data_IF_726040524595
#
_entry.id   IF_726040524595
#
_cell.length_a   1.000
_cell.length_b   1.000
_cell.length_c   1.000
_cell.angle_alpha   90.00
_cell.angle_beta   90.00
_cell.angle_gamma   90.00
#
_symmetry.space_group_name_H-M   'P 1'
#
loop_
_entity.id
_entity.type
_entity.pdbx_description
1 polymer ?
#
# COMPACT_ATOMS: atom_id res chain seq x y z
N UNK A 1 21.62 -19.47 -53.60
CA UNK A 1 20.70 -19.69 -53.31
C UNK A 1 20.19 -20.58 -52.19
N UNK A 2 19.97 -19.33 -50.98
CA UNK A 2 20.20 -19.99 -49.71
C UNK A 2 18.82 -19.35 -48.51
N UNK A 3 17.87 -21.11 -48.59
CA UNK A 3 16.78 -21.10 -47.97
C UNK A 3 16.63 -20.32 -46.60
N UNK A 4 16.34 -19.28 -46.21
CA UNK A 4 15.79 -18.30 -45.14
C UNK A 4 15.14 -19.05 -44.15
N UNK A 5 15.81 -19.85 -43.48
CA UNK A 5 14.40 -20.72 -42.51
C UNK A 5 13.51 -19.68 -41.69
N UNK A 6 12.37 -19.32 -41.80
CA UNK A 6 11.75 -18.64 -41.00
C UNK A 6 11.06 -19.32 -40.13
N UNK A 7 11.77 -19.73 -38.92
CA UNK A 7 11.12 -20.00 -38.09
C UNK A 7 9.53 -19.22 -37.28
N UNK A 8 8.88 -19.93 -37.24
CA UNK A 8 7.65 -19.09 -36.99
C UNK A 8 7.96 -18.25 -35.52
N UNK A 9 7.66 -16.99 -35.65
CA UNK A 9 7.92 -16.53 -33.97
C UNK A 9 7.21 -16.63 -32.74
N UNK A 10 7.24 -17.91 -31.87
CA UNK A 10 6.34 -18.04 -30.93
C UNK A 10 5.80 -17.00 -30.15
N UNK A 11 4.41 -16.16 -30.72
CA UNK A 11 3.14 -15.55 -30.17
C UNK A 11 3.26 -16.43 -28.73
N UNK A 12 4.48 -16.05 -28.00
CA UNK A 12 3.90 -16.32 -26.49
C UNK A 12 2.69 -15.82 -26.07
N UNK A 13 1.66 -15.78 -26.06
CA UNK A 13 0.19 -15.44 -26.16
C UNK A 13 0.63 -15.31 -24.51
N UNK A 14 0.87 -13.79 -24.00
CA UNK A 14 0.59 -13.91 -22.72
C UNK A 14 -0.79 -14.00 -22.63
N UNK A 15 -1.55 -14.84 -22.57
CA UNK A 15 -2.71 -15.00 -22.02
C UNK A 15 -2.79 -14.34 -20.66
N UNK A 16 -3.05 -13.08 -20.58
CA UNK A 16 -3.35 -12.29 -19.56
C UNK A 16 -4.91 -12.94 -19.11
N UNK A 17 -4.41 -14.06 -18.86
CA UNK A 17 -5.82 -14.59 -17.61
C UNK A 17 -6.09 -13.57 -16.64
N UNK A 18 -7.58 -12.98 -16.88
CA UNK A 18 -7.97 -12.50 -16.21
C UNK A 18 -7.87 -12.74 -14.86
N UNK A 19 -6.70 -12.80 -14.26
CA UNK A 19 -6.67 -13.41 -12.82
C UNK A 19 -7.71 -12.51 -11.87
N UNK A 20 -8.79 -13.04 -11.81
CA UNK A 20 -10.24 -12.12 -11.04
C UNK A 20 -8.93 -11.65 -9.67
N UNK A 21 -9.37 -10.30 -9.66
CA UNK A 21 -8.98 -9.58 -8.32
C UNK A 21 -9.82 -9.84 -7.55
N UNK A 22 -10.08 -11.26 -6.80
CA UNK A 22 -10.63 -11.53 -5.88
C UNK A 22 -10.63 -10.96 -4.71
N UNK A 23 -11.30 -11.14 -3.69
CA UNK A 23 -11.15 -9.93 -2.34
C UNK A 23 -10.31 -11.60 -1.47
N UNK A 24 -8.60 -11.41 -1.84
CA UNK A 24 -8.62 -11.52 -1.48
C UNK A 24 -7.80 -11.13 -0.17
N UNK A 25 -8.17 -11.68 0.71
CA UNK A 25 -7.81 -11.30 2.88
C UNK A 25 -6.64 -11.57 2.49
N UNK A 26 -5.69 -10.20 2.98
CA UNK A 26 -4.62 -10.07 2.95
C UNK A 26 -4.03 -10.49 4.67
N UNK A 27 -3.45 -11.20 5.09
CA UNK A 27 -3.13 -11.48 6.55
C UNK A 27 -2.64 -10.78 7.27
N UNK A 28 -1.35 -9.45 6.26
CA UNK A 28 -0.99 -8.59 6.89
C UNK A 28 -1.77 -7.87 7.59
N UNK A 29 -2.30 -6.72 6.38
CA UNK A 29 -3.73 -5.98 7.13
C UNK A 29 -4.65 -6.29 8.36
N UNK A 30 -4.78 -7.74 7.94
CA UNK A 30 -5.98 -8.38 9.24
C UNK A 30 -5.32 -8.40 10.07
N UNK A 31 -3.92 -8.41 10.28
CA UNK A 31 -3.21 -8.87 11.52
C UNK A 31 -3.01 -7.31 12.33
N UNK A 32 -2.50 -6.17 11.38
CA UNK A 32 -2.45 -5.08 11.98
C UNK A 32 -3.91 -4.67 12.60
N UNK A 33 -4.77 -5.13 11.50
CA UNK A 33 -5.99 -4.85 12.19
C UNK A 33 -6.43 -4.48 13.82
N UNK A 34 -6.33 -6.15 13.71
CA UNK A 34 -6.40 -6.52 14.97
C UNK A 34 -5.36 -6.47 16.37
N UNK A 35 -4.48 -6.10 15.98
CA UNK A 35 -3.19 -5.48 16.74
C UNK A 35 -3.64 -3.72 17.18
N UNK A 36 -4.00 -3.22 15.78
CA UNK A 36 -4.74 -1.69 16.38
C UNK A 36 -5.72 -1.91 17.53
N UNK A 37 -7.12 -2.71 17.28
CA UNK A 37 -7.59 -3.19 18.25
C UNK A 37 -7.39 -3.84 19.67
N UNK A 38 -6.33 -4.77 19.61
CA UNK A 38 -6.51 -4.62 20.89
C UNK A 38 -5.57 -3.81 21.59
N UNK A 39 -4.23 -3.00 21.25
CA UNK A 39 -4.10 -2.00 21.54
C UNK A 39 -5.10 -0.53 21.78
N UNK A 40 -5.99 -0.87 21.96
CA UNK A 40 -7.34 -0.34 22.34
C UNK A 40 -8.06 -0.31 23.94
N UNK A 41 -7.34 -1.43 24.21
CA UNK A 41 -7.85 -1.44 25.43
C UNK A 41 -8.98 -2.73 25.35
N UNK A 42 -9.50 -3.89 26.47
CA UNK A 42 -10.45 -4.72 26.60
C UNK A 42 -11.96 -3.46 26.23
N UNK A 43 -12.52 -4.01 25.46
CA UNK A 43 -13.79 -2.88 25.23
C UNK A 43 -15.07 -3.74 25.52
N UNK A 44 -15.96 -3.39 25.96
CA UNK A 44 -17.44 -3.96 26.47
C UNK A 44 -18.25 -4.83 24.98
N UNK A 45 -17.59 -6.10 24.65
CA UNK A 45 -18.45 -6.32 23.71
C UNK A 45 -20.12 -6.80 23.57
N UNK A 46 -20.51 -5.66 23.24
CA UNK A 46 -21.94 -5.68 22.82
C UNK A 46 -22.24 -6.28 21.42
N UNK A 47 -23.52 -6.55 20.91
CA UNK A 47 -23.67 -6.95 19.25
C UNK A 47 -22.87 -5.71 18.57
N UNK A 48 -23.60 -4.60 18.54
CA UNK A 48 -23.49 -3.52 17.79
C UNK A 48 -21.58 -3.60 17.86
N UNK A 49 -20.78 -3.55 18.98
CA UNK A 49 -19.72 -3.16 18.77
C UNK A 49 -18.56 -4.37 17.62
N UNK A 50 -19.48 -5.88 18.14
CA UNK A 50 -18.99 -6.81 17.41
C UNK A 50 -19.42 -6.44 15.29
N UNK A 51 -20.78 -5.88 15.25
CA UNK A 51 -20.99 -5.58 13.68
C UNK A 51 -19.88 -4.22 13.06
N UNK A 52 -19.75 -3.34 13.87
CA UNK A 52 -18.66 -2.34 14.01
C UNK A 52 -16.94 -2.79 13.78
N UNK A 53 -16.53 -3.68 14.74
CA UNK A 53 -15.29 -4.43 14.31
C UNK A 53 -15.12 -5.05 13.53
N UNK A 54 -16.57 -6.17 12.87
CA UNK A 54 -16.35 -6.82 11.02
C UNK A 54 -16.59 -5.70 10.14
N UNK A 55 -16.76 -4.71 10.64
CA UNK A 55 -17.18 -3.25 9.36
C UNK A 55 -15.78 -2.59 9.25
N UNK A 56 -15.07 -2.79 10.17
CA UNK A 56 -13.87 -1.79 10.19
C UNK A 56 -12.78 -2.93 9.68
N UNK A 57 -12.74 -4.12 10.22
CA UNK A 57 -12.02 -4.90 9.52
C UNK A 57 -12.14 -5.43 8.17
N UNK A 58 -13.52 -5.27 7.90
CA UNK A 58 -13.63 -5.32 6.28
C UNK A 58 -13.39 -4.12 5.44
N UNK A 59 -13.44 -3.09 5.73
CA UNK A 59 -13.29 -1.83 5.53
C UNK A 59 -11.31 -1.70 5.41
N UNK A 60 -10.95 -2.20 6.40
CA UNK A 60 -9.46 -2.32 6.21
C UNK A 60 -8.98 -2.78 5.89
N UNK A 61 -8.95 -4.35 5.37
CA UNK A 61 -8.52 -5.41 5.02
C UNK A 61 -9.15 -5.47 2.87
N UNK A 62 -10.50 -5.93 3.63
CA UNK A 62 -11.07 -5.95 1.57
C UNK A 62 -11.14 -5.08 0.84
N UNK A 63 -11.97 -3.90 1.38
CA UNK A 63 -11.95 -2.43 0.65
C UNK A 63 -11.10 -1.88 0.39
N UNK A 64 -10.02 -1.68 1.24
CA UNK A 64 -8.85 -0.77 0.94
C UNK A 64 -7.77 -1.83 -0.17
N UNK A 65 -7.44 -3.32 0.57
CA UNK A 65 -6.57 -3.93 -0.21
C UNK A 65 -7.15 -4.04 -1.71
N UNK A 66 -8.05 -3.78 -2.51
CA UNK A 66 -8.91 -3.88 -3.61
C UNK A 66 -8.45 -2.38 -4.36
N UNK A 67 -8.88 -1.65 -3.55
CA UNK A 67 -8.95 -0.33 -3.88
C UNK A 67 -7.19 -0.25 -4.56
N UNK A 68 -6.30 -0.72 -3.13
CA UNK A 68 -4.94 -0.05 -3.83
C UNK A 68 -4.38 -1.64 -4.78
N UNK A 69 -4.96 -2.21 -5.07
CA UNK A 69 -4.74 -3.04 -6.29
C UNK A 69 -5.01 -3.06 -7.51
N UNK A 70 -6.08 -1.74 -7.60
CA UNK A 70 -6.84 -1.28 -8.63
C UNK A 70 -6.22 -0.23 -9.04
N UNK A 71 -5.14 0.37 -7.67
CA UNK A 71 -4.49 1.96 -7.93
C UNK A 71 -3.06 1.21 -8.69
N UNK A 72 -2.75 0.08 -8.10
CA UNK A 72 -1.19 -0.78 -8.92
C UNK A 72 -1.77 -1.20 -10.27
N UNK A 73 -2.58 -1.77 -10.69
CA UNK A 73 -3.17 -2.16 -11.97
C UNK A 73 -3.20 -1.18 -13.24
N UNK A 74 -3.74 0.01 -12.79
CA UNK A 74 -3.96 1.56 -13.41
C UNK A 74 -2.58 1.83 -13.84
N UNK A 75 -1.93 1.81 -12.71
CA UNK A 75 -0.20 2.63 -12.71
C UNK A 75 0.69 1.42 -13.83
N UNK A 76 0.37 -0.07 -13.41
CA UNK A 76 1.29 -0.49 -14.30
C UNK A 76 0.40 -0.67 -16.23
N UNK A 77 -0.34 -0.24 -16.25
CA UNK A 77 -0.82 -0.23 -17.83
C UNK A 77 -0.99 1.09 -18.30
N UNK A 78 -0.13 2.33 -17.56
CA UNK A 78 0.37 3.40 -17.71
C UNK A 78 1.69 3.60 -17.86
N UNK A 79 2.52 2.62 -17.65
CA UNK A 79 3.69 2.35 -17.53
C UNK A 79 4.05 1.63 -18.90
N UNK A 80 2.97 0.51 -19.50
CA UNK A 80 3.23 -0.44 -20.81
C UNK A 80 3.37 0.75 -22.14
N UNK A 81 2.57 2.03 -21.80
CA UNK A 81 2.34 2.72 -22.82
C UNK A 81 3.26 3.72 -23.44
N UNK A 82 4.13 4.31 -22.53
CA UNK A 82 5.31 5.25 -22.22
C UNK A 82 6.41 4.70 -23.35
N UNK A 83 6.45 3.42 -24.32
CA UNK A 83 7.25 3.24 -24.99
C UNK A 83 7.40 4.23 -26.01
N UNK A 84 8.67 4.02 -26.91
CA UNK A 84 9.24 5.13 -27.42
C UNK A 84 8.75 5.68 -28.31
N UNK A 85 7.20 5.28 -28.79
CA UNK A 85 6.99 5.70 -30.46
C UNK A 85 6.10 6.86 -30.04
N UNK A 86 6.60 7.92 -31.01
CA UNK A 86 5.47 8.81 -31.85
C UNK A 86 5.95 9.73 -31.54
N UNK A 87 7.15 10.16 -31.87
CA UNK A 87 7.48 11.92 -31.86
C UNK A 87 6.30 12.57 -32.97
N UNK A 88 5.83 11.95 -34.02
CA UNK A 88 4.99 12.01 -35.10
C UNK A 88 3.47 12.74 -34.92
N UNK A 89 3.73 13.95 -35.41
CA UNK A 89 2.40 14.71 -35.39
C UNK A 89 1.59 15.29 -34.22
N UNK A 90 1.69 16.40 -33.95
CA UNK A 90 1.55 17.61 -32.91
C UNK A 90 0.01 18.34 -33.44
N UNK A 91 -1.09 17.55 -33.07
CA UNK A 91 -2.19 17.98 -33.61
C UNK A 91 -2.64 19.17 -32.53
N UNK A 92 -2.55 20.63 -32.77
CA UNK A 92 -3.02 21.43 -32.29
C UNK A 92 -4.53 21.70 -32.38
N UNK A 93 -5.68 21.09 -31.22
CA UNK A 93 -6.34 21.95 -31.47
C UNK A 93 -6.55 22.75 -30.22
N UNK A 94 -6.15 24.00 -30.37
CA UNK A 94 -6.44 24.88 -29.26
C UNK A 94 -7.91 25.18 -29.03
N UNK A 95 -8.48 25.33 -28.43
CA UNK A 95 -9.66 25.41 -27.65
C UNK A 95 -9.07 27.03 -26.63
N UNK A 96 -8.54 27.75 -27.08
CA UNK A 96 -8.36 29.10 -26.90
C UNK A 96 -9.46 29.73 -25.36
N UNK A 97 -8.80 29.61 -24.66
CA UNK A 97 -9.57 30.43 -23.10
C UNK A 97 -9.51 31.71 -23.30
N UNK A 98 -10.61 32.42 -23.38
CA UNK A 98 -9.71 34.02 -23.90
C UNK A 98 -9.58 34.72 -22.53
N UNK A 99 -8.88 34.51 -21.71
CA UNK A 99 -8.94 34.77 -20.59
C UNK A 99 -7.01 34.98 -20.19
N UNK A 100 -6.83 33.47 -20.60
CA UNK A 100 -5.49 33.28 -20.43
C UNK A 100 -4.62 34.08 -21.87
N UNK A 101 -3.89 35.25 -21.75
CA UNK A 101 -2.94 36.04 -22.26
C UNK A 101 -1.95 34.60 -22.45
N UNK A 102 -1.64 34.83 -23.80
CA UNK A 102 -0.32 33.84 -24.39
C UNK A 102 1.00 34.23 -23.68
N UNK A 103 1.42 32.89 -23.01
CA UNK A 103 2.57 33.27 -22.04
C UNK A 103 2.56 33.15 -20.61
N UNK A 104 1.26 33.72 -20.09
CA UNK A 104 1.26 33.41 -18.75
C UNK A 104 1.70 32.38 -17.69
N UNK A 105 1.72 31.86 -16.58
CA UNK A 105 2.16 30.69 -16.01
C UNK A 105 0.78 29.73 -15.78
N UNK A 106 -0.24 30.40 -15.56
CA UNK A 106 -1.65 29.60 -16.00
C UNK A 106 -1.95 29.34 -17.16
N UNK A 107 -1.45 29.73 -18.43
CA UNK A 107 -1.36 29.13 -19.77
C UNK A 107 -0.69 28.06 -19.66
N UNK A 108 0.65 27.46 -19.38
CA UNK A 108 1.72 26.75 -19.23
C UNK A 108 1.27 25.45 -18.14
N UNK A 109 0.28 25.81 -17.33
CA UNK A 109 -0.06 25.12 -16.22
C UNK A 109 -1.13 23.94 -17.26
N UNK A 110 -2.33 24.93 -17.52
CA UNK A 110 -3.34 24.61 -18.27
C UNK A 110 -3.06 23.62 -19.46
N UNK A 111 -1.88 24.24 -20.37
CA UNK A 111 -1.60 22.84 -21.45
C UNK A 111 -0.92 22.03 -21.17
N UNK A 112 -0.26 22.02 -19.66
CA UNK A 112 0.25 20.67 -19.19
C UNK A 112 -1.36 19.81 -18.43
N UNK A 113 -2.01 20.43 -17.80
CA UNK A 113 -2.85 19.74 -17.49
C UNK A 113 -4.32 19.08 -18.57
N UNK A 114 -4.31 20.10 -19.95
CA UNK A 114 -5.29 19.61 -20.63
C UNK A 114 -4.17 18.25 -21.59
N UNK A 115 -3.47 18.78 -21.72
CA UNK A 115 -2.25 17.20 -22.59
C UNK A 115 -2.10 16.11 -21.91
N UNK A 116 -2.37 16.49 -20.51
CA UNK A 116 -2.23 15.49 -19.44
C UNK A 116 -3.41 14.34 -19.43
N UNK A 117 -4.64 15.14 -19.17
CA UNK A 117 -6.14 14.40 -19.51
C UNK A 117 -6.52 14.22 -20.86
N UNK A 118 -5.96 15.42 -21.80
CA UNK A 118 -6.33 14.29 -23.45
C UNK A 118 -5.13 12.77 -23.30
N UNK A 119 -4.22 13.04 -23.11
CA UNK A 119 -3.34 11.64 -23.54
C UNK A 119 -3.85 10.73 -22.52
N UNK A 120 -4.06 11.13 -20.74
CA UNK A 120 -5.06 9.92 -20.68
C UNK A 120 -6.20 9.20 -21.00
N UNK A 121 -7.13 10.25 -21.15
CA UNK A 121 -8.46 9.86 -22.24
C UNK A 121 -8.33 9.10 -23.49
N UNK A 122 -7.47 9.40 -24.13
CA UNK A 122 -7.08 8.87 -26.00
C UNK A 122 -6.59 7.42 -25.14
N UNK A 123 -6.18 7.46 -24.66
CA UNK A 123 -4.77 6.85 -24.37
C UNK A 123 -4.91 5.52 -23.33
N UNK A 124 -5.25 6.13 -21.99
CA UNK A 124 -5.05 4.94 -20.64
C UNK A 124 -6.81 4.94 -20.28
N UNK A 125 -7.37 6.01 -20.77
CA UNK A 125 -9.31 5.18 -20.06
C UNK A 125 -9.28 4.04 -20.32
N UNK A 126 -9.51 3.75 -22.02
CA UNK A 126 -10.12 2.91 -22.63
C UNK A 126 -9.97 1.15 -22.13
N UNK A 127 -8.48 1.42 -21.59
CA UNK A 127 -8.19 0.43 -21.10
C UNK A 127 -8.21 -0.03 -19.17
N UNK A 128 -7.76 1.17 -18.66
CA UNK A 128 -8.17 1.35 -17.48
C UNK A 128 -9.66 1.59 -16.68
N UNK A 129 -9.90 1.89 -17.29
CA UNK A 129 -11.85 2.10 -17.14
C UNK A 129 -12.44 1.13 -16.41
N UNK A 130 -12.32 -0.39 -16.90
CA UNK A 130 -13.16 -0.98 -15.62
C UNK A 130 -11.85 -1.21 -13.93
N UNK A 131 -10.87 -0.60 -13.80
CA UNK A 131 -9.79 -0.94 -12.64
C UNK A 131 -10.19 0.83 -12.33
N UNK A 132 -10.24 1.51 -12.93
CA UNK A 132 -10.54 3.12 -12.38
C UNK A 132 -12.13 2.72 -11.69
N UNK A 133 -13.22 2.67 -12.52
CA UNK A 133 -14.51 2.06 -12.04
C UNK A 133 -14.50 1.30 -11.19
N UNK A 134 -13.94 0.12 -10.62
CA UNK A 134 -13.42 -0.41 -9.49
C UNK A 134 -13.05 0.28 -8.62
N UNK A 135 -12.21 1.07 -8.42
CA UNK A 135 -11.46 1.55 -7.42
C UNK A 135 -12.44 3.23 -6.91
N UNK A 136 -13.31 3.43 -7.95
CA UNK A 136 -14.39 4.63 -8.09
C UNK A 136 -14.92 4.48 -6.80
N UNK A 137 -16.06 2.87 -6.99
CA UNK A 137 -16.69 2.41 -6.48
C UNK A 137 -16.75 1.97 -4.80
N UNK A 138 -15.44 1.07 -5.17
CA UNK A 138 -14.66 0.62 -3.94
C UNK A 138 -14.19 1.99 -2.62
N UNK A 139 -13.97 2.74 -3.65
CA UNK A 139 -13.52 4.25 -2.60
C UNK A 139 -14.54 4.59 -2.04
N UNK A 140 -15.65 5.09 -3.03
CA UNK A 140 -17.20 5.08 -2.58
C UNK A 140 -17.70 4.35 -1.36
N UNK A 141 -18.16 3.53 -1.41
CA UNK A 141 -18.00 2.04 -0.59
C UNK A 141 -17.63 2.30 0.83
N UNK A 142 -15.86 2.15 0.75
CA UNK A 142 -15.27 2.70 1.69
C UNK A 142 -15.20 4.19 2.60
N UNK A 143 -15.95 4.92 2.19
CA UNK A 143 -16.27 6.33 2.46
C UNK A 143 -17.43 6.18 3.16
N UNK A 144 -18.85 5.55 2.51
CA UNK A 144 -19.92 5.01 3.01
C UNK A 144 -20.01 4.58 4.85
N UNK A 145 -18.91 3.41 4.11
CA UNK A 145 -18.98 2.46 5.95
C UNK A 145 -18.20 2.88 6.61
N UNK A 146 -17.43 3.79 6.16
CA UNK A 146 -16.31 5.10 7.27
C UNK A 146 -17.16 5.88 7.75
N UNK A 147 -17.82 6.17 6.92
CA UNK A 147 -19.06 7.80 7.22
C UNK A 147 -20.03 7.01 8.27
N UNK A 148 -20.33 5.74 8.64
CA UNK A 148 -21.16 4.84 9.56
C UNK A 148 -20.69 4.71 10.40
N UNK A 149 -19.56 4.18 10.63
CA UNK A 149 -18.30 4.47 11.39
C UNK A 149 -18.28 5.48 12.25
N UNK A 150 -18.01 6.82 11.84
CA UNK A 150 -18.04 7.49 12.60
C UNK A 150 -17.00 9.33 11.80
N UNK A 151 -17.22 10.37 12.10
CA UNK A 151 -16.73 11.34 11.23
C UNK A 151 -14.71 10.98 11.58
N UNK A 152 -14.27 10.45 12.68
CA UNK A 152 -12.87 9.78 12.92
C UNK A 152 -12.40 8.98 11.49
N UNK A 153 -13.45 8.04 11.71
CA UNK A 153 -13.13 7.21 10.47
C UNK A 153 -13.46 7.28 9.53
N UNK A 154 -14.18 8.68 8.82
CA UNK A 154 -13.98 8.98 7.50
C UNK A 154 -13.21 9.65 7.24
N UNK A 155 -12.78 10.66 8.50
CA UNK A 155 -11.12 11.86 7.71
C UNK A 155 -10.39 10.16 7.53
N UNK A 156 -9.54 9.57 8.43
CA UNK A 156 -8.71 8.88 8.02
C UNK A 156 -8.74 7.54 6.71
N UNK A 157 -10.14 7.22 6.51
CA UNK A 157 -10.13 6.37 5.18
C UNK A 157 -10.23 7.25 4.35
N UNK A 158 -10.83 8.50 3.96
CA UNK A 158 -10.66 9.68 2.81
C UNK A 158 -8.81 10.22 3.02
N UNK A 159 -8.28 10.65 3.93
CA UNK A 159 -7.00 11.07 3.97
C UNK A 159 -6.05 9.77 3.06
N UNK A 160 -6.68 7.95 4.00
CA UNK A 160 -5.41 7.16 2.98
C UNK A 160 -5.58 6.83 1.60
N UNK A 161 -6.88 7.04 1.09
CA UNK A 161 -7.37 6.86 0.02
C UNK A 161 -6.66 7.97 -0.66
N UNK A 162 -6.67 9.01 -0.37
CA UNK A 162 -6.09 10.91 -0.97
C UNK A 162 -4.62 10.28 -0.83
N UNK A 163 -4.26 9.82 -0.05
CA UNK A 163 -2.67 9.55 0.23
C UNK A 163 -2.23 8.37 -0.78
N UNK A 164 -2.97 7.22 -0.85
CA UNK A 164 -2.81 6.30 -2.45
C UNK A 164 -2.34 6.71 -3.82
N UNK A 165 -4.08 7.97 -3.75
CA UNK A 165 -4.32 8.51 -5.16
C UNK A 165 -3.12 9.31 -5.72
N UNK A 166 -2.77 10.33 -4.59
CA UNK A 166 -1.47 11.04 -4.88
C UNK A 166 -0.22 9.95 -4.95
N UNK A 167 0.45 9.27 -3.93
CA UNK A 167 1.27 8.36 -4.25
C UNK A 167 0.91 7.35 -5.92
N UNK A 168 -0.16 7.15 -6.28
CA UNK A 168 -0.48 6.48 -7.90
C UNK A 168 0.06 7.73 -8.94
N UNK A 169 -0.31 9.05 -8.31
CA UNK A 169 0.05 10.38 -9.23
C UNK A 169 1.36 10.70 -9.03
N UNK A 170 2.09 10.33 -8.28
CA UNK A 170 3.62 10.71 -8.39
C UNK A 170 4.11 9.61 -8.84
N UNK A 171 3.75 8.15 -8.50
CA UNK A 171 5.03 7.16 -8.94
C UNK A 171 5.15 7.08 -10.55
N UNK A 172 4.55 7.57 -11.04
CA UNK A 172 4.26 7.99 -12.56
C UNK A 172 5.51 6.75 -13.46
N UNK A 173 6.14 6.62 -13.13
CA UNK A 173 7.26 6.02 -13.88
C UNK A 173 7.98 4.68 -12.97
N UNK A 174 7.34 4.16 -11.68
CA UNK A 174 8.18 2.75 -11.04
C UNK A 174 7.10 2.45 -10.20
N UNK A 175 6.06 1.61 -10.57
CA UNK A 175 5.45 0.88 -10.52
C UNK A 175 5.99 -0.12 -9.38
N UNK A 176 7.15 0.04 -9.16
CA UNK A 176 7.98 -1.05 -7.57
C UNK A 176 7.87 -0.09 -6.49
N UNK A 177 8.24 1.09 -7.20
CA UNK A 177 8.20 2.64 -5.70
C UNK A 177 6.28 2.49 -5.57
N UNK A 178 5.18 2.76 -6.10
CA UNK A 178 3.92 2.45 -6.04
C UNK A 178 3.38 1.26 -5.01
N UNK A 179 3.77 0.39 -5.70
CA UNK A 179 3.66 -1.52 -5.09
C UNK A 179 4.38 -1.37 -3.39
N UNK A 180 5.55 -0.66 -2.90
CA UNK A 180 6.06 -0.81 -2.42
C UNK A 180 5.47 0.44 -0.68
N UNK A 181 5.01 1.79 -1.84
CA UNK A 181 4.13 2.53 -0.56
C UNK A 181 2.76 2.08 -0.11
N UNK A 182 2.41 1.36 -1.13
CA UNK A 182 0.81 1.02 -0.73
C UNK A 182 1.05 -0.31 0.14
N UNK A 183 2.25 -1.39 0.14
CA UNK A 183 2.36 -1.90 0.87
C UNK A 183 2.80 -1.75 2.08
N UNK A 184 3.56 -0.62 2.79
CA UNK A 184 3.58 0.30 3.63
C UNK A 184 2.18 0.84 4.24
N UNK A 185 1.49 1.62 3.47
CA UNK A 185 0.43 2.43 3.85
C UNK A 185 -0.81 1.56 4.32
N UNK A 186 -0.83 0.48 3.76
CA UNK A 186 -1.93 -0.22 4.10
C UNK A 186 -2.17 -1.24 5.35
N UNK A 187 -0.86 -1.80 6.26
CA UNK A 187 -1.44 -2.03 7.82
C UNK A 187 -0.76 -1.12 8.18
N UNK A 188 -0.27 -0.04 7.80
CA UNK A 188 -0.49 1.16 8.90
C UNK A 188 -1.99 1.78 8.70
N UNK A 189 -2.23 1.80 7.73
CA UNK A 189 -4.23 2.66 7.82
C UNK A 189 -4.93 1.29 8.54
N UNK A 190 -4.77 0.32 8.39
CA UNK A 190 -5.48 -1.01 8.95
C UNK A 190 -5.01 -0.91 10.65
N UNK A 191 -4.01 -0.76 11.22
CA UNK A 191 -3.64 -0.45 12.05
C UNK A 191 -4.71 0.91 12.55
N UNK A 192 -4.25 1.84 12.18
CA UNK A 192 -5.34 3.14 12.63
C UNK A 192 -6.68 2.95 13.08
N UNK A 193 -7.52 2.52 11.88
CA UNK A 193 -8.93 1.76 11.90
C UNK A 193 -8.92 1.24 12.88
N UNK A 194 -8.22 -0.25 13.09
CA UNK A 194 -8.91 -1.45 14.34
C UNK A 194 -8.46 -0.89 15.53
N UNK A 195 -7.34 0.41 15.82
CA UNK A 195 -7.51 0.79 17.04
C UNK A 195 -8.47 2.29 17.44
N UNK A 196 -9.12 3.16 16.23
CA UNK A 196 -9.66 3.98 16.24
C UNK A 196 -11.13 3.65 16.55
N UNK A 197 -11.48 2.38 16.39
CA UNK A 197 -12.71 1.65 17.19
C UNK A 197 -13.05 2.16 17.97
N UNK A 198 -12.34 1.78 19.22
CA UNK A 198 -12.39 1.64 20.83
C UNK A 198 -12.15 3.27 21.31
N UNK A 199 -10.80 2.98 21.04
CA UNK A 199 -9.99 4.48 21.59
C UNK A 199 -9.74 5.81 20.98
N UNK A 200 -9.72 7.24 21.86
CA UNK A 200 -9.62 8.55 21.06
C UNK A 200 -8.45 8.35 20.39
N UNK A 201 -8.16 8.89 19.18
CA UNK A 201 -7.06 9.31 18.58
C UNK A 201 -6.40 10.43 19.38
N UNK A 202 -4.86 9.82 19.76
CA UNK A 202 -3.90 10.33 20.38
C UNK A 202 -2.35 10.41 19.15
N UNK A 203 -1.85 11.35 19.56
CA UNK A 203 -0.58 11.51 18.79
C UNK A 203 0.22 10.65 18.82
N UNK A 204 0.41 9.67 19.92
CA UNK A 204 1.40 8.49 20.03
C UNK A 204 1.17 7.78 19.41
N UNK A 205 -0.13 7.37 18.95
CA UNK A 205 -0.46 6.01 18.52
C UNK A 205 -0.55 5.79 16.33
N UNK A 206 0.04 7.61 16.34
CA UNK A 206 0.48 7.94 14.57
C UNK A 206 1.68 6.99 14.61
N UNK A 207 2.66 7.44 15.84
CA UNK A 207 3.98 6.62 15.86
C UNK A 207 4.07 5.31 15.48
N UNK A 208 3.50 4.83 16.45
CA UNK A 208 2.74 2.95 16.35
C UNK A 208 2.50 3.01 14.56
N UNK A 209 1.38 3.24 14.32
CA UNK A 209 1.05 2.92 13.06
C UNK A 209 2.02 3.28 12.00
N UNK A 210 2.82 4.23 12.23
CA UNK A 210 3.97 4.68 11.15
C UNK A 210 4.81 3.28 11.45
N UNK A 211 5.02 2.73 11.59
CA UNK A 211 6.37 2.00 12.51
C UNK A 211 5.75 1.25 12.03
N UNK A 212 4.60 0.27 12.29
CA UNK A 212 4.06 -0.67 10.93
C UNK A 212 4.33 -0.21 9.91
N UNK A 213 4.03 0.38 9.40
CA UNK A 213 3.65 0.40 7.78
C UNK A 213 5.42 0.96 7.04
N UNK A 214 5.98 1.80 7.59
CA UNK A 214 7.44 1.94 7.66
C UNK A 214 7.95 0.04 7.46
N UNK A 215 7.88 -0.50 8.76
CA UNK A 215 7.80 -1.99 8.43
C UNK A 215 7.81 -2.82 7.07
N UNK A 216 6.70 -2.61 6.46
CA UNK A 216 6.30 -3.01 5.52
C UNK A 216 6.46 -2.57 4.19
N UNK A 217 7.03 -1.43 4.53
CA UNK A 217 7.39 -0.84 3.15
C UNK A 217 9.00 -1.26 3.05
N UNK A 218 9.77 -1.78 4.51
CA UNK A 218 11.23 -1.85 4.00
C UNK A 218 11.08 -3.24 3.80
N UNK A 219 10.34 -4.24 4.48
CA UNK A 219 9.95 -5.40 3.54
C UNK A 219 9.94 -5.59 1.91
N UNK A 220 8.47 -4.92 1.70
CA UNK A 220 8.35 -4.85 0.22
C UNK A 220 9.49 -4.20 -0.98
N UNK A 221 10.63 -3.28 0.01
CA UNK A 221 11.77 -2.96 -0.52
C UNK A 221 12.95 -4.25 -1.03
N UNK A 222 12.94 -4.81 -0.11
CA UNK A 222 14.03 -5.87 0.60
C UNK A 222 13.77 -7.57 -0.91
N UNK A 223 12.47 -7.60 -1.59
CA UNK A 223 12.23 -8.77 -2.08
C UNK A 223 12.41 -8.05 -3.35
N UNK A 224 12.85 -6.92 -3.51
CA UNK A 224 13.23 -6.50 -5.32
C UNK A 224 14.51 -6.76 -5.20
N UNK A 225 15.25 -6.07 -4.13
CA UNK A 225 16.75 -6.17 -4.00
C UNK A 225 17.08 -5.71 -2.84
N UNK A 226 18.68 -6.06 -2.88
CA UNK A 226 19.39 -5.73 -1.13
C UNK A 226 19.35 -4.34 -1.53
N UNK A 227 18.86 -3.52 -0.33
CA UNK A 227 19.09 -1.69 -0.57
C UNK A 227 19.33 -1.44 0.89
N UNK A 228 20.73 -0.82 1.35
CA UNK A 228 21.57 -1.72 2.40
C UNK A 228 20.49 -0.06 3.10
N UNK A 229 19.79 0.64 2.84
CA UNK A 229 19.23 2.01 3.65
C UNK A 229 17.49 1.12 3.86
N UNK A 230 17.04 -0.28 3.18
CA UNK A 230 16.30 -0.69 3.73
C UNK A 230 16.39 -1.59 4.53
N UNK A 231 17.84 -2.07 4.93
CA UNK A 231 17.79 -2.97 5.81
C UNK A 231 18.23 -2.08 7.38
N UNK A 232 18.69 -1.44 7.25
CA UNK A 232 19.39 -0.05 8.02
C UNK A 232 17.61 0.60 8.86
N UNK A 233 16.55 0.82 7.78
CA UNK A 233 15.42 1.21 8.67
C UNK A 233 14.85 0.21 8.80
N UNK A 234 14.50 -1.14 8.38
CA UNK A 234 14.31 -2.18 9.43
C UNK A 234 14.81 -2.40 10.51
N UNK A 235 16.30 -2.16 10.51
CA UNK A 235 16.82 -2.45 12.03
C UNK A 235 16.91 -1.41 12.83
N UNK A 236 16.78 0.15 12.24
CA UNK A 236 16.13 1.28 13.22
C UNK A 236 14.61 0.70 13.96
N UNK A 237 13.65 0.73 12.87
CA UNK A 237 12.29 0.38 13.51
C UNK A 237 12.28 -0.68 14.31
N UNK A 238 13.31 -2.07 14.42
CA UNK A 238 13.52 -2.64 15.44
C UNK A 238 14.35 -2.43 17.02
N UNK A 239 15.63 -1.16 16.97
CA UNK A 239 15.79 -0.77 17.78
C UNK A 239 14.59 0.44 18.65
N UNK A 240 13.58 0.85 17.76
CA UNK A 240 12.71 1.56 18.60
C UNK A 240 11.91 0.99 19.16
N UNK A 241 11.45 -0.29 18.67
CA UNK A 241 10.26 -1.24 18.87
C UNK A 241 10.91 -1.62 20.91
N UNK A 242 12.06 -2.40 20.28
CA UNK A 242 12.72 -2.99 21.45
C UNK A 242 12.86 -1.62 22.97
N UNK A 243 13.52 0.04 22.45
CA UNK A 243 13.61 0.77 23.41
C UNK A 243 12.26 0.81 23.86
N UNK A 244 10.94 0.97 23.29
CA UNK A 244 9.98 0.91 23.45
C UNK A 244 9.25 0.33 24.70
N UNK A 245 10.19 -0.90 24.77
CA UNK A 245 9.52 -2.57 25.77
C UNK A 245 10.27 -1.71 26.76
N UNK A 246 11.15 -1.45 26.80
CA UNK A 246 11.92 -1.12 28.06
C UNK A 246 11.42 -0.41 28.52
N UNK A 247 11.30 1.15 27.72
CA UNK A 247 10.81 2.10 28.63
C UNK A 247 9.21 1.83 29.50
N UNK A 248 8.72 1.26 28.91
CA UNK A 248 7.54 0.47 29.04
C UNK A 248 7.55 -0.30 30.49
N UNK A 249 8.91 -0.78 30.76
CA UNK A 249 9.30 -2.18 31.79
C UNK A 249 8.79 -3.43 31.43
N UNK A 250 9.18 -3.61 29.82
CA UNK A 250 8.51 -5.47 29.56
C UNK A 250 10.28 -5.46 29.46
N UNK A 251 10.74 -6.13 29.51
CA UNK A 251 12.39 -6.47 29.65
C UNK A 251 12.41 -8.19 28.72
N UNK A 252 11.28 -8.74 29.06
CA UNK A 252 11.06 -10.21 28.10
C UNK A 252 11.04 -9.70 26.89
N UNK A 253 9.79 -8.99 26.92
CA UNK A 253 9.04 -9.22 25.69
C UNK A 253 10.27 -8.27 24.74
N UNK A 254 11.05 -7.02 25.27
CA UNK A 254 11.78 -6.43 24.70
C UNK A 254 13.27 -7.72 23.98
N UNK A 255 13.65 -8.96 24.75
CA UNK A 255 14.52 -9.62 24.60
C UNK A 255 14.04 -10.53 23.39
N UNK A 256 12.49 -10.96 23.74
CA UNK A 256 12.19 -12.10 22.41
C UNK A 256 12.22 -10.63 21.46
N UNK A 257 11.57 -9.27 21.19
CA UNK A 257 11.88 -8.92 20.06
C UNK A 257 13.03 -8.78 19.39
N UNK A 258 14.24 -8.70 20.35
CA UNK A 258 15.36 -8.15 19.65
C UNK A 258 15.69 -10.18 19.27
N UNK A 259 15.83 -10.92 19.90
CA UNK A 259 15.94 -12.29 19.69
C UNK A 259 15.25 -12.35 17.98
N UNK A 260 13.81 -11.82 17.62
CA UNK A 260 13.26 -12.00 16.56
C UNK A 260 13.76 -11.01 15.43
N UNK A 261 14.25 -10.09 16.02
CA UNK A 261 14.81 -9.01 14.90
C UNK A 261 16.36 -9.61 14.18
N UNK A 262 17.16 -10.45 15.58
CA UNK A 262 18.29 -10.66 14.82
C UNK A 262 17.91 -12.44 14.27
N UNK A 263 16.83 -12.82 14.09
CA UNK A 263 16.32 -13.43 13.01
C UNK A 263 16.04 -13.18 11.92
N UNK A 264 15.37 -12.48 11.86
CA UNK A 264 14.65 -11.96 10.67
C UNK A 264 15.99 -11.00 9.82
N UNK A 265 17.10 -10.70 10.66
CA UNK A 265 18.50 -9.93 9.80
C UNK A 265 19.10 -11.05 8.97
N UNK A 266 19.53 -12.42 9.69
CA UNK A 266 19.87 -13.70 9.50
C UNK A 266 19.51 -14.57 8.51
N UNK A 267 17.86 -13.82 8.59
CA UNK A 267 16.95 -14.84 7.47
C UNK A 267 17.41 -13.83 6.15
N UNK A 268 17.34 -12.58 6.11
CA UNK A 268 17.65 -11.23 5.34
C UNK A 268 18.89 -11.67 4.51
N UNK A 269 19.89 -12.25 5.84
CA UNK A 269 21.53 -12.47 5.13
C UNK A 269 21.62 -13.70 4.21
N UNK A 270 20.96 -14.80 4.42
CA UNK A 270 20.84 -15.90 3.55
C UNK A 270 20.28 -16.30 2.24
N UNK A 271 19.37 -15.37 1.59
CA UNK A 271 18.34 -15.49 0.86
C UNK A 271 19.48 -15.25 -0.77
N UNK A 272 20.83 -14.50 -0.58
CA UNK A 272 21.56 -14.06 -1.17
C UNK A 272 22.15 -15.44 -2.10
N UNK A 273 22.22 -16.71 -1.77
CA UNK A 273 23.04 -17.42 -2.04
C UNK A 273 22.41 -18.27 -3.22
N UNK A 274 20.90 -18.69 -3.25
CA UNK A 274 20.00 -19.30 -4.25
C UNK A 274 18.88 -18.69 -4.80
N UNK A 275 19.78 -18.75 -6.20
CA UNK A 275 18.65 -18.53 -7.44
C UNK A 275 17.08 -18.76 -7.35
N UNK A 276 17.06 -19.73 -6.37
CA UNK A 276 15.68 -20.41 -6.64
C UNK A 276 15.06 -19.93 -6.01
N UNK A 277 14.03 -18.88 -6.63
CA UNK A 277 12.64 -18.00 -5.82
C UNK A 277 11.31 -18.86 -5.46
N UNK A 278 11.69 -20.09 -5.61
CA UNK A 278 10.07 -20.69 -5.69
C UNK A 278 10.07 -21.21 -4.43
N UNK A 279 10.86 -21.82 -3.23
CA UNK A 279 11.39 -22.71 -2.19
C UNK A 279 11.14 -21.59 -1.01
N UNK A 280 11.04 -20.25 -0.64
CA UNK A 280 11.26 -19.26 0.55
C UNK A 280 10.35 -18.96 1.03
N UNK A 281 9.45 -20.58 1.73
CA UNK A 281 9.27 -20.45 2.99
C UNK A 281 8.94 -19.07 3.79
N UNK A 282 8.46 -18.42 4.69
CA UNK A 282 8.25 -16.90 5.34
C UNK A 282 8.48 -16.99 6.47
N UNK A 283 9.57 -17.36 7.31
CA UNK A 283 10.00 -17.23 8.67
C UNK A 283 9.75 -15.58 9.15
N UNK A 284 10.81 -14.93 8.24
CA UNK A 284 10.50 -13.48 8.75
C UNK A 284 9.47 -12.64 8.50
N UNK A 285 8.34 -13.22 8.21
CA UNK A 285 6.88 -13.23 8.07
C UNK A 285 6.24 -13.48 9.70
N UNK A 286 6.26 -13.89 10.39
CA UNK A 286 5.43 -14.52 11.11
C UNK A 286 6.72 -14.07 12.87
N UNK A 287 7.25 -13.74 12.42
CA UNK A 287 8.12 -12.84 13.58
C UNK A 287 7.79 -11.74 13.59
N UNK A 288 7.62 -11.33 12.40
CA UNK A 288 6.66 -9.51 12.10
C UNK A 288 5.69 -9.63 13.05
N UNK A 289 4.56 -10.39 12.77
CA UNK A 289 3.20 -10.86 13.06
C UNK A 289 3.60 -10.85 14.50
N UNK A 290 3.76 -11.47 15.46
CA UNK A 290 4.35 -12.15 16.56
C UNK A 290 4.78 -10.53 17.49
N UNK A 291 5.40 -10.26 16.99
CA UNK A 291 6.27 -8.85 18.04
C UNK A 291 5.13 -7.85 17.29
N UNK A 292 4.29 -7.89 16.27
CA UNK A 292 3.12 -6.49 16.72
C UNK A 292 2.42 -7.00 17.62
N UNK A 293 2.16 -8.37 17.40
CA UNK A 293 1.05 -8.32 18.33
C UNK A 293 1.98 -8.16 20.20
N UNK A 294 2.79 -8.58 20.40
CA UNK A 294 3.18 -8.40 21.95
C UNK A 294 3.32 -6.91 22.04
N UNK A 295 3.40 -6.10 20.69
CA UNK A 295 3.90 -4.65 21.07
C UNK A 295 2.19 -3.74 21.20
N UNK A 296 1.15 -4.46 20.12
CA UNK A 296 0.14 -4.03 20.77
C UNK A 296 -0.68 -4.40 22.17
N UNK A 297 -0.42 -5.59 22.42
CA UNK A 297 -0.98 -6.23 23.77
C UNK A 297 -0.16 -4.91 24.94
N UNK A 298 1.13 -5.22 24.98
CA UNK A 298 1.36 -4.03 25.60
C UNK A 298 1.32 -2.84 25.84
N UNK A 299 0.44 -2.19 24.50
CA UNK A 299 0.27 -1.09 24.48
C UNK A 299 -1.38 -1.10 25.34
N UNK A 300 -1.88 -1.83 25.07
CA UNK A 300 -3.29 -2.04 25.97
C UNK A 300 -3.32 -2.20 27.34
N UNK A 301 -2.07 -2.67 27.83
CA UNK A 301 -2.43 -2.99 29.30
C UNK A 301 -1.89 -1.76 30.42
N UNK A 302 -1.29 -1.10 29.46
CA UNK A 302 -0.72 0.62 30.09
C UNK A 302 -1.70 1.43 29.58
N UNK A 303 -2.77 1.76 28.58
CA UNK A 303 -3.62 2.56 28.71
C UNK A 303 -4.11 2.54 29.21
#
# INVERSE_FOLDING_TARGET
MDQASLAPGRDQGIKVEAQWVGLAISLEPTWAAVCGYLASGPGHWDGANALRAIATWLLADAILGCIFAQLIAIGRLSLLQDGPDREGVAISFGVGIPYAAVGAPGYRLMRLVTGRVRRWRERIWPRARPHALTAIVGAGLALVMAAYLGPKMLALAAGGILSAACLAVLARRDEAFLVRCLAGLHPALAWSLGHMFVAPWRASLLGVSALFGLGAYARARLTVGRCAGAVWLLGAIWVVLVMVLLVVGQPILAAMAAIAALADNMSAGSRQDNGNALGASRPGRWSWLFVTLLTSLVIAYRG
#
